data_IF_824903583208
#
_entry.id   IF_824903583208
#
_cell.length_a   1.000
_cell.length_b   1.000
_cell.length_c   1.000
_cell.angle_alpha   90.00
_cell.angle_beta   90.00
_cell.angle_gamma   90.00
#
_symmetry.space_group_name_H-M   'P 1'
#
loop_
_entity.id
_entity.type
_entity.pdbx_description
1 polymer ?
#
# COMPACT_ATOMS: atom_id res chain seq x y z
N UNK A 1 -12.35 -8.32 4.40
CA UNK A 1 -11.78 -9.32 3.92
C UNK A 1 -10.70 -10.19 4.39
N UNK A 2 -10.82 -11.04 4.79
CA UNK A 2 -9.64 -12.25 5.16
C UNK A 2 -9.05 -13.33 4.66
N UNK A 3 -7.62 -14.01 4.57
CA UNK A 3 -7.07 -14.98 3.74
C UNK A 3 -7.93 -16.30 4.39
N UNK A 4 -8.01 -17.02 4.07
CA UNK A 4 -8.40 -18.44 4.27
C UNK A 4 -7.76 -19.51 5.10
N UNK A 5 -6.74 -19.87 5.05
CA UNK A 5 -5.23 -20.18 5.41
C UNK A 5 -4.33 -19.39 6.12
N UNK A 6 -4.42 -17.78 5.63
CA UNK A 6 -3.29 -17.24 6.39
C UNK A 6 -2.22 -17.25 5.40
N UNK A 7 -1.89 -17.49 4.04
CA UNK A 7 -1.25 -18.08 3.28
C UNK A 7 -1.53 -17.87 1.94
N UNK A 8 -1.65 -16.03 1.63
CA UNK A 8 -2.01 -15.47 0.81
C UNK A 8 -3.09 -15.54 0.06
N UNK A 9 -3.98 -16.36 0.19
CA UNK A 9 -5.33 -17.15 -0.16
C UNK A 9 -6.77 -16.98 -0.13
N UNK A 10 -7.64 -17.52 -0.75
CA UNK A 10 -8.88 -17.10 -0.48
C UNK A 10 -9.67 -17.32 -2.04
N UNK A 11 -11.10 -17.52 -2.06
CA UNK A 11 -11.92 -17.35 -3.44
C UNK A 11 -11.37 -15.76 -4.18
N UNK A 12 -11.75 -14.90 -3.42
CA UNK A 12 -11.40 -13.94 -3.97
C UNK A 12 -10.06 -12.79 -4.26
N UNK A 13 -9.36 -13.46 -3.24
CA UNK A 13 -7.95 -13.11 -3.58
C UNK A 13 -7.31 -13.67 -4.54
N UNK A 14 -8.17 -15.39 -4.98
CA UNK A 14 -7.18 -15.73 -5.81
C UNK A 14 -7.69 -15.02 -7.42
N UNK A 15 -8.95 -15.14 -7.25
CA UNK A 15 -9.72 -14.75 -8.66
C UNK A 15 -8.62 -12.98 -8.87
N UNK A 16 -8.67 -12.34 -7.60
CA UNK A 16 -8.06 -11.06 -8.43
C UNK A 16 -6.57 -10.91 -8.54
N UNK A 17 -5.87 -12.00 -7.92
CA UNK A 17 -4.17 -12.54 -8.60
C UNK A 17 -4.77 -13.07 -9.72
N UNK A 18 -5.51 -14.24 -10.12
CA UNK A 18 -5.78 -14.36 -11.75
C UNK A 18 -5.77 -13.20 -12.46
N UNK A 19 -6.94 -12.51 -12.63
CA UNK A 19 -7.31 -11.22 -12.97
C UNK A 19 -6.05 -10.46 -13.51
N UNK A 20 -5.41 -9.94 -12.25
CA UNK A 20 -4.29 -8.80 -12.09
C UNK A 20 -3.31 -10.14 -13.12
N UNK A 21 -2.98 -11.18 -13.65
CA UNK A 21 -1.96 -12.14 -14.51
C UNK A 21 -0.76 -12.07 -12.76
N UNK A 22 -1.14 -11.96 -11.41
CA UNK A 22 -0.01 -11.92 -10.31
C UNK A 22 -0.14 -13.82 -10.46
N UNK A 23 1.16 -14.13 -9.85
CA UNK A 23 0.79 -15.35 -9.09
C UNK A 23 0.37 -15.86 -7.87
N UNK A 24 -0.58 -16.91 -8.19
CA UNK A 24 -0.97 -17.59 -7.08
C UNK A 24 -0.68 -17.19 -5.77
N UNK A 25 -1.20 -17.56 -4.73
CA UNK A 25 -0.66 -17.47 -3.42
C UNK A 25 0.78 -16.34 -3.02
N UNK A 26 0.62 -15.34 -3.97
CA UNK A 26 1.22 -14.62 -4.00
C UNK A 26 1.35 -13.00 -3.07
N UNK A 27 2.12 -12.31 -2.33
CA UNK A 27 1.51 -11.14 -1.88
C UNK A 27 0.60 -10.64 -2.69
N UNK A 28 -0.39 -10.38 -2.18
CA UNK A 28 -1.55 -9.29 -3.29
C UNK A 28 -2.04 -7.79 -2.45
N UNK A 29 -0.96 -7.27 -2.00
CA UNK A 29 -1.22 -5.86 -1.35
C UNK A 29 -1.21 -5.22 -2.98
N UNK A 30 -0.22 -5.04 -3.78
CA UNK A 30 -0.56 -4.56 -5.63
C UNK A 30 -1.93 -4.73 -5.90
N UNK A 31 -2.09 -5.99 -5.88
CA UNK A 31 -3.05 -6.93 -6.57
C UNK A 31 -4.99 -6.15 -6.15
N UNK A 32 -4.78 -6.06 -4.27
CA UNK A 32 -5.78 -5.43 -3.89
C UNK A 32 -6.18 -3.65 -3.76
N UNK A 33 -4.86 -2.88 -4.52
CA UNK A 33 -5.19 -1.46 -4.44
C UNK A 33 -5.57 -1.30 -6.36
N UNK A 34 -5.24 -2.37 -7.22
CA UNK A 34 -5.37 -2.38 -8.11
C UNK A 34 -6.98 -2.61 -8.00
N UNK A 35 -7.20 -3.59 -7.82
CA UNK A 35 -8.97 -4.00 -7.71
C UNK A 35 -9.52 -2.86 -7.40
N UNK A 36 -9.38 -2.61 -6.42
CA UNK A 36 -10.13 -1.18 -5.87
C UNK A 36 -9.95 -0.14 -6.51
N UNK A 37 -8.65 0.42 -7.50
CA UNK A 37 -8.42 1.59 -8.06
C UNK A 37 -9.38 1.47 -9.55
N UNK A 38 -9.38 0.09 -10.20
CA UNK A 38 -10.76 -0.32 -11.23
C UNK A 38 -11.71 0.01 -10.83
N UNK A 39 -11.72 -0.90 -9.84
CA UNK A 39 -13.60 -0.18 -9.14
C UNK A 39 -14.26 0.61 -9.20
N UNK A 40 -13.13 2.18 -8.74
CA UNK A 40 -13.33 3.60 -8.97
C UNK A 40 -13.23 3.98 -10.23
N UNK A 41 -13.05 3.25 -11.28
CA UNK A 41 -12.72 4.21 -12.43
C UNK A 41 -11.49 4.68 -12.60
N UNK A 42 -10.21 4.64 -11.77
CA UNK A 42 -9.07 5.41 -11.85
C UNK A 42 -7.79 4.79 -12.49
N UNK A 43 -6.83 5.73 -12.63
CA UNK A 43 -5.67 4.89 -13.27
C UNK A 43 -4.84 3.81 -12.64
N UNK A 44 -4.38 3.07 -13.32
CA UNK A 44 -3.70 1.95 -12.50
C UNK A 44 -2.37 1.89 -13.17
N UNK A 45 -1.47 1.40 -12.70
CA UNK A 45 -0.25 1.65 -13.19
C UNK A 45 0.28 0.09 -14.10
N UNK A 46 0.82 -0.07 -15.13
CA UNK A 46 1.27 -1.27 -15.65
C UNK A 46 1.96 -2.17 -14.81
N UNK A 47 1.62 -3.23 -14.55
CA UNK A 47 1.77 -4.43 -13.36
C UNK A 47 1.66 -4.04 -12.30
N UNK A 48 0.30 -3.38 -12.04
CA UNK A 48 0.04 -3.12 -10.93
C UNK A 48 0.16 -4.21 -9.60
N UNK A 49 0.29 -5.16 -9.56
CA UNK A 49 0.31 -6.43 -9.08
C UNK A 49 1.48 -6.23 -8.50
N UNK A 50 2.63 -5.69 -8.71
CA UNK A 50 3.92 -5.23 -8.60
C UNK A 50 3.66 -4.16 -7.52
N UNK A 51 3.92 -4.22 -6.13
CA UNK A 51 3.91 -3.23 -5.17
C UNK A 51 4.88 -1.64 -5.64
N UNK A 52 5.92 -1.89 -6.24
CA UNK A 52 7.41 -0.73 -6.57
C UNK A 52 6.67 -0.35 -8.03
N UNK A 53 5.74 -0.81 -8.62
CA UNK A 53 5.22 -0.46 -10.17
C UNK A 53 4.63 1.02 -9.58
N UNK A 54 4.06 0.82 -8.55
CA UNK A 54 2.80 2.38 -8.18
C UNK A 54 3.74 3.29 -8.15
N UNK A 55 5.07 3.26 -8.00
CA UNK A 55 6.24 4.59 -8.09
C UNK A 55 7.36 4.73 -8.55
N UNK A 56 7.03 4.06 -10.04
CA UNK A 56 7.48 4.17 -11.43
C UNK A 56 7.56 5.11 -11.82
N UNK A 57 6.30 5.68 -12.25
CA UNK A 57 5.69 7.19 -12.55
C UNK A 57 6.26 8.76 -11.53
N UNK A 58 7.20 9.10 -12.55
CA UNK A 58 7.94 10.42 -11.43
C UNK A 58 7.09 11.34 -11.99
N UNK A 59 6.16 11.67 -12.44
CA UNK A 59 4.59 12.71 -12.81
C UNK A 59 3.63 12.29 -11.03
N UNK A 60 3.50 11.18 -11.24
CA UNK A 60 2.52 10.96 -10.19
C UNK A 60 2.93 10.27 -8.74
N UNK A 61 4.48 10.34 -9.08
CA UNK A 61 5.25 9.82 -7.46
C UNK A 61 5.81 11.39 -6.65
N UNK A 62 5.73 12.05 -6.21
CA UNK A 62 5.49 13.00 -5.45
C UNK A 62 6.52 13.17 -4.10
N UNK A 63 6.65 12.02 -3.48
CA UNK A 63 7.44 11.54 -2.62
C UNK A 63 8.05 10.38 -2.49
N UNK A 64 9.75 10.44 -2.36
CA UNK A 64 10.46 9.50 -1.87
C UNK A 64 11.43 9.33 -0.87
N UNK A 65 11.33 9.07 0.44
CA UNK A 65 12.06 9.31 1.71
C UNK A 65 13.49 9.38 1.29
N UNK A 66 14.28 10.43 1.36
CA UNK A 66 15.57 11.08 1.61
C UNK A 66 15.98 11.23 0.21
N UNK A 67 15.17 11.11 -0.79
CA UNK A 67 15.34 11.60 -2.51
C UNK A 67 14.48 12.22 -3.04
N UNK A 68 13.18 12.75 -2.86
CA UNK A 68 12.12 13.49 -3.64
C UNK A 68 10.70 13.94 -2.76
N UNK A 69 10.87 15.40 -2.68
CA UNK A 69 9.28 15.91 -1.49
C UNK A 69 9.07 15.85 -0.33
N UNK A 70 7.90 16.18 0.18
CA UNK A 70 7.83 15.57 1.44
C UNK A 70 6.81 14.80 1.57
N UNK A 71 6.53 14.46 2.78
CA UNK A 71 5.32 13.02 3.11
C UNK A 71 4.02 13.93 3.22
N UNK A 72 4.39 15.60 3.51
CA UNK A 72 3.51 16.88 3.81
C UNK A 72 2.16 16.74 3.31
N UNK A 73 2.26 16.26 1.61
CA UNK A 73 1.60 16.64 0.74
C UNK A 73 1.09 15.29 0.40
N UNK A 74 1.04 14.46 1.67
CA UNK A 74 -0.06 12.95 1.27
C UNK A 74 -1.15 13.33 2.05
N UNK A 75 -2.43 12.86 1.30
CA UNK A 75 -3.63 12.87 1.49
C UNK A 75 -4.41 11.50 1.36
N UNK A 76 -5.57 11.39 2.25
CA UNK A 76 -6.53 10.24 1.74
C UNK A 76 -6.66 10.13 0.09
N UNK A 77 -6.68 9.40 0.09
CA UNK A 77 -7.11 8.52 -1.12
C UNK A 77 -5.22 8.46 -1.94
N UNK A 78 -4.79 8.81 -1.47
CA UNK A 78 -2.88 8.55 -2.09
C UNK A 78 -2.63 7.37 -1.57
N UNK A 79 -1.56 7.07 -2.92
CA UNK A 79 -1.13 5.40 -2.74
C UNK A 79 0.36 5.71 -1.61
N UNK A 80 0.55 4.79 -0.95
CA UNK A 80 2.14 4.85 0.59
C UNK A 80 2.66 3.54 -0.36
N UNK A 81 3.50 3.58 -0.09
CA UNK A 81 4.68 2.62 -0.65
C UNK A 81 5.71 2.93 0.98
N UNK A 82 5.82 0.93 1.21
CA UNK A 82 6.57 1.03 2.47
C UNK A 82 7.89 -0.16 2.19
N UNK A 83 9.31 0.58 2.44
CA UNK A 83 10.37 -0.29 1.78
C UNK A 83 10.80 -1.29 2.94
N UNK A 84 11.25 -2.11 1.66
CA UNK A 84 11.54 -3.18 2.53
C UNK A 84 13.13 -3.61 2.22
N UNK A 85 13.65 -3.58 3.45
CA UNK A 85 15.66 -3.55 3.13
C UNK A 85 16.01 -5.25 2.25
N UNK A 86 15.44 -6.19 2.85
CA UNK A 86 15.51 -7.55 2.43
C UNK A 86 14.62 -7.66 0.76
N UNK A 87 14.63 -6.96 0.64
CA UNK A 87 14.06 -6.97 -1.19
C UNK A 87 14.46 -5.73 -2.07
N UNK A 88 15.14 -4.64 -1.41
CA UNK A 88 15.81 -3.31 -2.30
C UNK A 88 15.09 -2.13 -2.85
N UNK A 89 13.69 -2.85 -2.37
CA UNK A 89 12.36 -2.06 -2.94
C UNK A 89 11.33 -1.89 -2.40
N UNK A 90 10.34 -1.20 -2.50
CA UNK A 90 9.25 -0.91 -2.26
C UNK A 90 8.56 -2.69 -1.96
N UNK A 91 8.01 -3.20 -1.04
CA UNK A 91 7.63 -4.37 -0.91
C UNK A 91 6.55 -4.36 -0.24
N UNK A 92 5.70 -3.41 -0.11
CA UNK A 92 4.31 -3.26 0.29
C UNK A 92 3.64 -2.08 -0.24
N UNK A 93 2.10 -1.71 -0.02
CA UNK A 93 1.76 -0.34 -0.32
C UNK A 93 0.46 -0.80 0.30
N UNK A 94 -0.25 0.67 0.62
CA UNK A 94 -1.19 0.72 0.66
C UNK A 94 -2.03 2.30 0.68
N UNK A 95 -3.35 2.48 1.24
CA UNK A 95 -4.12 3.42 0.63
C UNK A 95 -4.37 4.11 1.68
N UNK A 96 -3.88 5.63 1.72
CA UNK A 96 -3.46 6.89 2.89
C UNK A 96 -5.21 6.90 2.95
N UNK A 97 -5.93 6.64 4.14
CA UNK A 97 -7.18 6.77 4.82
C UNK A 97 -7.31 7.97 4.93
N UNK A 98 -6.63 8.00 6.28
CA UNK A 98 -6.97 9.48 7.44
C UNK A 98 -5.30 9.82 7.98
N UNK A 99 -4.92 11.18 8.20
CA UNK A 99 -3.99 11.61 9.14
C UNK A 99 -4.39 11.04 10.56
N UNK A 100 -3.31 9.92 10.79
CA UNK A 100 -3.62 10.11 12.51
C UNK A 100 -2.78 11.50 13.34
N UNK A 101 -3.81 12.61 13.61
CA UNK A 101 -3.51 13.59 14.28
C UNK A 101 -2.75 13.00 15.79
N UNK A 102 -1.56 13.06 16.17
CA UNK A 102 -1.50 13.71 17.55
C UNK A 102 0.30 14.38 17.78
N UNK A 103 0.08 15.72 17.80
CA UNK A 103 0.82 16.58 18.51
C UNK A 103 0.32 16.30 20.23
N UNK A 104 1.01 15.44 20.49
CA UNK A 104 1.03 15.46 22.29
C UNK A 104 2.33 14.35 22.47
N UNK A 105 3.18 14.90 23.86
CA UNK A 105 4.25 14.35 24.32
C UNK A 105 3.96 12.72 24.57
N UNK A 106 4.86 11.73 23.98
CA UNK A 106 4.70 10.31 24.25
C UNK A 106 3.81 9.78 23.60
N UNK A 107 3.01 9.95 22.40
CA UNK A 107 2.47 8.97 21.06
C UNK A 107 3.17 8.48 19.89
N UNK A 108 2.95 7.89 19.03
CA UNK A 108 3.99 8.00 18.17
C UNK A 108 3.98 9.14 16.84
N UNK A 109 4.97 9.32 16.62
CA UNK A 109 5.22 9.96 15.45
C UNK A 109 4.02 10.48 14.11
N UNK A 110 3.44 11.96 14.13
CA UNK A 110 2.93 12.58 12.94
C UNK A 110 3.03 10.97 11.78
N UNK A 111 1.21 10.51 11.44
CA UNK A 111 1.75 9.54 10.81
C UNK A 111 -0.15 8.89 10.08
N UNK A 112 -0.09 7.66 9.76
CA UNK A 112 -1.30 7.64 8.39
C UNK A 112 -1.87 6.51 9.03
N UNK A 113 -3.40 6.43 9.11
CA UNK A 113 -4.02 5.19 9.25
C UNK A 113 -4.22 4.92 7.34
N UNK A 114 -3.88 3.78 7.45
CA UNK A 114 -3.53 3.09 5.70
C UNK A 114 -4.09 2.05 5.53
N UNK A 115 -5.43 1.86 4.62
CA UNK A 115 -6.38 0.46 3.97
C UNK A 115 -4.84 -0.63 3.13
N UNK A 116 -5.00 -1.09 3.40
CA UNK A 116 -3.96 -2.18 2.54
C UNK A 116 -4.65 -4.05 2.82
N UNK A 117 -4.31 -4.65 1.17
CA UNK A 117 -4.45 -5.57 1.55
C UNK A 117 -3.11 -6.56 1.43
N UNK A 118 -2.77 -7.77 1.95
CA UNK A 118 -1.82 -9.06 2.61
C UNK A 118 -1.26 -8.34 3.83
N UNK A 119 -2.12 -8.05 4.54
CA UNK A 119 -1.05 -7.06 6.24
C UNK A 119 -1.96 -7.86 7.34
N UNK A 120 -0.86 -8.02 7.38
CA UNK A 120 -0.94 -8.73 9.32
C UNK A 120 -1.50 -7.83 10.38
N UNK A 121 -1.64 -7.96 11.57
CA UNK A 121 -1.51 -7.37 12.76
C UNK A 121 -1.36 -6.49 12.95
N UNK A 122 -0.08 -6.59 13.08
CA UNK A 122 1.11 -5.35 12.70
C UNK A 122 1.64 -4.25 11.89
N UNK A 123 0.84 -4.75 10.60
CA UNK A 123 1.04 -4.07 9.22
C UNK A 123 2.41 -4.12 8.40
N UNK A 124 2.51 -5.82 8.50
CA UNK A 124 3.71 -6.28 8.12
C UNK A 124 3.02 -7.14 6.56
N UNK A 125 3.65 -7.66 5.52
CA UNK A 125 3.14 -7.87 3.88
C UNK A 125 3.38 -9.47 4.41
N UNK A 126 3.20 -10.39 5.11
CA UNK A 126 3.30 -11.50 5.50
C UNK A 126 1.88 -12.50 5.62
N UNK A 127 0.81 -11.13 5.01
CA UNK A 127 -0.27 -11.76 4.66
C UNK A 127 -1.29 -11.55 6.09
N UNK A 128 -2.66 -12.23 5.98
CA UNK A 128 -3.43 -12.24 6.87
C UNK A 128 -5.05 -11.56 6.27
N UNK A 129 -5.33 -10.62 5.35
CA UNK A 129 -6.26 -9.99 5.08
C UNK A 129 -6.31 -8.46 4.66
N UNK A 130 -7.31 -7.70 4.70
CA UNK A 130 -7.54 -6.18 4.24
C UNK A 130 -7.79 -5.96 5.88
N UNK A 131 -7.09 -4.99 6.19
CA UNK A 131 -6.79 -3.97 7.54
C UNK A 131 -6.33 -2.40 7.28
N UNK A 132 -6.83 -2.19 8.26
CA UNK A 132 -6.39 -0.48 8.29
C UNK A 132 -5.55 0.04 9.69
N UNK A 133 -4.20 -0.05 9.11
CA UNK A 133 -3.22 0.50 10.24
C UNK A 133 -2.62 1.29 10.17
N UNK A 134 -2.27 1.67 11.56
CA UNK A 134 -1.54 2.94 11.50
C UNK A 134 -0.15 3.14 11.22
N UNK A 135 0.76 3.91 10.56
CA UNK A 135 1.67 4.02 10.20
C UNK A 135 2.33 5.32 10.28
N UNK A 136 3.48 5.63 11.46
CA UNK A 136 4.36 6.71 11.51
C UNK A 136 4.66 6.86 9.98
N UNK A 137 5.16 8.61 9.80
CA UNK A 137 5.29 8.74 8.47
C UNK A 137 7.03 8.55 8.50
N UNK A 138 7.73 8.17 9.38
CA UNK A 138 8.84 8.00 9.09
C UNK A 138 9.09 6.18 8.40
N UNK A 139 7.97 5.85 8.48
CA UNK A 139 7.66 4.26 7.92
C UNK A 139 7.23 4.19 6.56
N UNK A 140 6.65 5.28 6.25
CA UNK A 140 6.37 5.37 4.42
C UNK A 140 7.64 6.12 3.94
N UNK A 141 7.83 5.51 3.10
CA UNK A 141 8.81 5.14 2.38
C UNK A 141 8.89 6.03 0.77
N UNK A 142 7.36 5.98 0.29
CA UNK A 142 7.41 6.92 -1.30
C UNK A 142 5.78 7.12 -1.20
N UNK A 143 5.38 7.91 -1.56
CA UNK A 143 3.85 8.05 -1.86
C UNK A 143 3.85 8.92 -2.93
N UNK A 144 2.32 8.35 -3.97
CA UNK A 144 1.95 8.37 -5.26
C UNK A 144 0.82 8.91 -5.43
N UNK A 145 -0.09 9.57 -6.07
CA UNK A 145 -0.97 10.59 -6.57
C UNK A 145 -1.80 9.94 -7.91
N UNK A 146 -2.40 8.65 -7.50
CA UNK A 146 -3.07 7.55 -8.99
C UNK A 146 -4.85 8.73 -8.97
N UNK A 147 -5.35 9.11 -8.26
CA UNK A 147 -6.73 10.18 -8.19
C UNK A 147 -7.21 10.50 -9.43
N UNK A 148 -6.09 10.57 -10.41
CA UNK A 148 -6.80 11.17 -11.62
C UNK A 148 -5.31 11.20 -12.79
#
# INVERSE_FOLDING_TARGET
MRELTGSNDGPQINAWQKAAGAALYGPWCGVYQAANQRACGLPVPKGAAGSYNWFTDKTRTYYFTGKRGSIDSLKPGHVVGFYYASLGRIGHIGRAVEMGRSIRKGRPARGWYVNAGNTGRGGGRDGGGVRVVFYPSSDISAAANWLY
#
